data_IF_626235529491
#
_entry.id   IF_626235529491
#
_cell.length_a   1.000
_cell.length_b   1.000
_cell.length_c   1.000
_cell.angle_alpha   90.00
_cell.angle_beta   90.00
_cell.angle_gamma   90.00
#
_symmetry.space_group_name_H-M   'P 1'
#
loop_
_entity.id
_entity.type
_entity.pdbx_description
1 polymer ?
#
# COMPACT_ATOMS: atom_id res chain seq x y z
N UNK A 1 -18.02 -3.38 17.61
CA UNK A 1 -17.93 -3.42 16.19
C UNK A 1 -17.01 -2.51 15.28
N UNK A 2 -17.51 -1.09 16.04
CA UNK A 2 -16.27 0.03 15.21
C UNK A 2 -15.00 -0.43 15.64
N UNK A 3 -14.58 -1.06 17.03
CA UNK A 3 -13.51 -0.92 17.26
C UNK A 3 -12.65 -1.95 16.66
N UNK A 4 -13.03 -3.25 16.21
CA UNK A 4 -12.80 -4.01 15.96
C UNK A 4 -12.27 -3.53 13.75
N UNK A 5 -13.44 -3.48 14.07
CA UNK A 5 -13.32 -2.67 12.73
C UNK A 5 -11.78 -1.90 12.32
N UNK A 6 -11.79 -0.69 13.37
CA UNK A 6 -10.59 0.08 12.70
C UNK A 6 -9.35 -0.93 13.20
N UNK A 7 -9.32 -1.89 14.19
CA UNK A 7 -8.40 -2.30 14.41
C UNK A 7 -7.64 -3.27 13.13
N UNK A 8 -8.86 -4.13 12.84
CA UNK A 8 -8.81 -4.87 11.17
C UNK A 8 -8.00 -4.23 10.23
N UNK A 9 -9.03 -3.13 10.32
CA UNK A 9 -8.44 -1.94 8.94
C UNK A 9 -6.54 -1.82 9.00
N UNK A 10 -6.38 -1.64 9.97
CA UNK A 10 -5.05 -0.69 10.69
C UNK A 10 -4.34 -1.85 10.95
N UNK A 11 -4.55 -2.93 11.27
CA UNK A 11 -3.76 -3.79 11.24
C UNK A 11 -3.39 -4.48 9.75
N UNK A 12 -4.18 -4.48 8.88
CA UNK A 12 -4.21 -4.65 7.63
C UNK A 12 -3.15 -3.73 7.10
N UNK A 13 -3.34 -2.35 6.86
CA UNK A 13 -2.99 -1.15 6.29
C UNK A 13 -1.25 -1.36 7.08
N UNK A 14 -0.59 -2.02 8.30
CA UNK A 14 0.51 -1.74 8.81
C UNK A 14 1.43 -3.15 7.63
N UNK A 15 0.12 -4.59 7.80
CA UNK A 15 0.75 -5.47 7.04
C UNK A 15 1.42 -5.29 5.78
N UNK A 16 0.48 -4.40 5.19
CA UNK A 16 0.54 -3.56 3.67
C UNK A 16 2.14 -3.12 3.82
N UNK A 17 2.55 -2.09 4.18
CA UNK A 17 3.02 -1.19 4.58
C UNK A 17 4.61 -2.19 4.66
N UNK A 18 4.55 -3.27 6.06
CA UNK A 18 5.85 -3.93 5.88
C UNK A 18 6.21 -4.51 4.84
N UNK A 19 5.12 -4.87 4.21
CA UNK A 19 5.49 -5.97 2.87
C UNK A 19 5.91 -4.83 1.80
N UNK A 20 5.49 -4.16 1.46
CA UNK A 20 5.97 -2.75 0.64
C UNK A 20 7.38 -2.34 0.92
N UNK A 21 7.96 -2.02 2.20
CA UNK A 21 9.04 -1.92 2.47
C UNK A 21 10.36 -2.94 1.54
N UNK A 22 9.96 -4.25 1.70
CA UNK A 22 10.75 -4.56 1.08
C UNK A 22 11.59 -4.68 -0.04
N UNK A 23 10.10 -4.38 -0.74
CA UNK A 23 10.06 -4.82 -2.27
C UNK A 23 10.68 -2.89 -3.08
N UNK A 24 10.10 -1.84 -2.10
CA UNK A 24 10.76 -0.79 -2.09
C UNK A 24 12.63 -0.47 -1.88
N UNK A 25 12.82 -1.73 -0.82
CA UNK A 25 14.61 -1.65 -1.16
C UNK A 25 14.70 -2.58 -2.40
N UNK A 26 14.34 -3.67 -2.40
CA UNK A 26 14.98 -4.37 -4.43
C UNK A 26 14.76 -3.63 -5.19
N UNK A 27 13.80 -2.75 -5.33
CA UNK A 27 13.72 -1.78 -6.32
C UNK A 27 15.11 -0.55 -6.41
N UNK A 28 14.75 0.20 -4.98
CA UNK A 28 16.47 0.69 -4.78
C UNK A 28 17.76 0.24 -5.38
N UNK A 29 17.87 -0.78 -4.79
CA UNK A 29 18.62 -2.03 -5.51
C UNK A 29 18.89 -2.32 -6.81
N UNK A 30 18.14 -2.30 -7.20
CA UNK A 30 18.34 -2.57 -8.84
C UNK A 30 18.49 -1.54 -9.45
N UNK A 31 18.34 -0.35 -8.87
CA UNK A 31 18.71 1.60 -9.48
C UNK A 31 19.98 1.07 -9.46
N UNK A 32 20.74 0.80 -8.35
CA UNK A 32 22.25 0.69 -7.51
C UNK A 32 23.38 -0.18 -8.46
N UNK A 33 22.35 -1.20 -9.02
CA UNK A 33 23.04 -2.41 -9.87
C UNK A 33 24.02 -2.01 -10.84
N UNK A 34 23.23 -1.10 -11.70
CA UNK A 34 24.41 -0.70 -12.99
C UNK A 34 25.44 -0.12 -12.47
N UNK A 35 25.55 0.69 -11.11
CA UNK A 35 26.57 1.66 -11.27
C UNK A 35 27.18 1.25 -10.34
N UNK A 36 26.89 0.01 -10.01
CA UNK A 36 27.84 -1.07 -8.87
C UNK A 36 28.86 -1.89 -9.93
N UNK A 37 28.09 -2.46 -10.73
CA UNK A 37 28.53 -3.11 -12.02
C UNK A 37 29.68 -2.91 -12.60
N UNK A 38 29.29 -1.38 -13.46
CA UNK A 38 30.48 -0.37 -13.59
C UNK A 38 31.40 -0.26 -12.85
N UNK A 39 31.17 -0.19 -12.04
CA UNK A 39 32.50 0.43 -10.85
C UNK A 39 33.61 -1.15 -10.93
N UNK A 40 32.74 -2.26 -10.82
CA UNK A 40 33.43 -3.28 -10.52
C UNK A 40 34.11 -3.95 -12.14
N UNK A 41 33.63 -3.30 -13.07
CA UNK A 41 33.84 -4.16 -14.60
C UNK A 41 35.34 -3.05 -15.14
N UNK A 42 35.44 -1.75 -14.08
CA UNK A 42 36.42 -0.77 -14.23
C UNK A 42 38.02 -1.39 -13.65
N UNK A 43 37.70 -2.11 -12.68
CA UNK A 43 38.58 -3.20 -11.46
C UNK A 43 39.36 -4.14 -12.81
N UNK A 44 38.53 -4.91 -13.58
CA UNK A 44 38.51 -5.92 -14.72
C UNK A 44 39.34 -5.73 -16.21
N UNK A 45 39.38 -4.11 -16.32
CA UNK A 45 40.05 -3.72 -17.51
C UNK A 45 39.59 -4.00 -19.06
N UNK A 46 40.73 -4.99 -19.63
CA UNK A 46 39.75 -5.28 -21.07
C UNK A 46 38.71 -6.30 -21.10
N UNK A 47 38.72 -7.27 -19.90
CA UNK A 47 37.26 -7.87 -19.68
C UNK A 47 36.34 -7.41 -19.18
N UNK A 48 36.68 -6.24 -18.88
CA UNK A 48 35.79 -5.52 -18.42
C UNK A 48 35.00 -4.64 -19.29
N UNK A 49 35.47 -4.19 -19.65
CA UNK A 49 35.14 -3.35 -21.00
C UNK A 49 33.94 -4.06 -22.56
N UNK A 50 34.70 -5.33 -22.35
CA UNK A 50 33.87 -6.00 -23.08
C UNK A 50 32.66 -6.55 -22.23
N UNK A 51 32.41 -6.85 -21.24
CA UNK A 51 31.63 -7.47 -20.22
C UNK A 51 30.63 -6.48 -20.29
N UNK A 52 31.28 -4.90 -20.22
CA UNK A 52 30.50 -3.66 -20.12
C UNK A 52 29.38 -3.74 -21.64
N UNK A 53 30.06 -3.84 -22.27
CA UNK A 53 28.91 -3.53 -23.62
C UNK A 53 27.92 -4.89 -24.02
N UNK A 54 28.26 -6.00 -23.06
CA UNK A 54 27.44 -6.44 -23.55
C UNK A 54 25.98 -6.59 -22.48
N UNK A 55 26.56 -6.49 -21.46
CA UNK A 55 25.57 -6.10 -19.94
C UNK A 55 24.86 -4.58 -20.17
N UNK A 56 25.11 -3.52 -20.74
CA UNK A 56 24.62 -2.78 -20.90
C UNK A 56 22.85 -2.08 -21.07
N UNK A 57 23.08 -2.74 -22.45
CA UNK A 57 21.63 -3.07 -22.54
C UNK A 57 20.19 -3.79 -20.91
N UNK A 58 20.98 -4.46 -20.89
CA UNK A 58 20.27 -5.68 -19.79
C UNK A 58 20.33 -5.12 -18.32
N UNK A 59 21.16 -4.31 -18.20
CA UNK A 59 21.39 -3.34 -16.77
C UNK A 59 20.66 -1.79 -16.70
N UNK A 60 20.60 -1.25 -17.83
CA UNK A 60 19.53 -0.06 -18.52
C UNK A 60 18.16 -0.39 -18.13
N UNK A 61 17.43 -1.45 -18.65
CA UNK A 61 16.39 -2.27 -18.55
C UNK A 61 16.00 -2.53 -17.31
N UNK A 62 17.04 -3.48 -16.63
CA UNK A 62 16.93 -3.37 -14.72
C UNK A 62 17.19 -2.27 -14.12
N UNK A 63 17.43 -1.52 -14.47
CA UNK A 63 17.47 0.08 -14.02
C UNK A 63 16.26 0.27 -13.64
N UNK A 64 15.72 0.71 -15.46
CA UNK A 64 14.30 1.28 -15.36
C UNK A 64 13.15 0.45 -14.75
N UNK A 65 13.73 -0.96 -14.83
CA UNK A 65 12.49 -2.08 -13.63
C UNK A 65 12.25 -1.58 -12.08
N UNK A 66 13.38 -1.24 -11.83
CA UNK A 66 13.86 -1.09 -10.52
C UNK A 66 13.39 0.66 -10.12
N UNK A 67 13.61 1.77 -11.07
CA UNK A 67 12.75 3.02 -11.24
C UNK A 67 11.51 3.18 -11.04
N UNK A 68 10.34 2.04 -11.78
CA UNK A 68 8.99 1.90 -12.18
C UNK A 68 8.49 1.10 -10.96
N UNK A 69 9.18 0.13 -10.27
CA UNK A 69 8.89 -0.44 -8.83
C UNK A 69 8.53 0.43 -8.27
N UNK A 70 9.84 0.89 -7.87
CA UNK A 70 9.85 2.14 -6.50
C UNK A 70 9.27 2.75 -6.61
N UNK A 71 8.64 3.89 -7.61
CA UNK A 71 7.95 4.79 -7.42
C UNK A 71 6.27 4.41 -7.48
N UNK A 72 6.34 3.44 -7.86
CA UNK A 72 4.85 2.72 -8.07
C UNK A 72 4.98 2.23 -6.05
N UNK A 73 5.65 1.84 -5.77
CA UNK A 73 5.65 1.54 -4.62
C UNK A 73 6.05 2.69 -3.29
N UNK A 74 6.17 3.65 -3.48
CA UNK A 74 6.11 5.04 -2.92
C UNK A 74 5.12 5.74 -3.02
N UNK A 75 4.18 5.77 -4.13
CA UNK A 75 2.73 6.27 -4.21
C UNK A 75 1.88 5.48 -3.39
N UNK A 76 1.85 3.96 -3.52
CA UNK A 76 1.10 3.21 -2.57
C UNK A 76 1.29 3.39 -1.09
N UNK A 77 2.63 3.73 -0.96
CA UNK A 77 2.66 3.74 0.69
C UNK A 77 2.37 5.20 1.13
N UNK A 78 2.30 6.34 0.65
CA UNK A 78 1.67 7.11 0.64
C UNK A 78 0.08 7.28 1.20
N UNK A 79 -0.22 6.87 -0.29
CA UNK A 79 -2.13 6.47 -0.28
C UNK A 79 -2.40 5.79 0.84
N UNK A 80 -1.47 4.50 1.45
CA UNK A 80 -1.71 4.01 2.92
C UNK A 80 -1.53 4.24 4.13
N UNK A 81 -0.75 5.64 4.10
CA UNK A 81 -0.70 6.68 4.81
C UNK A 81 -1.91 7.23 5.20
N UNK A 82 -2.70 8.06 4.28
CA UNK A 82 -3.31 9.26 4.01
C UNK A 82 -4.80 8.14 4.60
N UNK A 83 -4.57 7.01 4.25
CA UNK A 83 -6.10 5.98 4.52
C UNK A 83 -6.00 5.78 6.21
N UNK A 84 -4.76 5.69 6.61
CA UNK A 84 -4.15 5.25 8.22
C UNK A 84 -4.32 6.59 8.80
N UNK A 85 -4.57 8.03 8.38
CA UNK A 85 -4.90 9.18 9.00
C UNK A 85 -6.15 9.31 9.18
N UNK A 86 -7.06 8.87 7.70
CA UNK A 86 -8.22 8.97 7.88
C UNK A 86 -8.77 8.06 8.85
N UNK A 87 -8.98 6.61 9.07
CA UNK A 87 -9.30 5.90 9.89
C UNK A 87 -9.71 6.27 11.24
N UNK A 88 -8.17 6.89 11.44
CA UNK A 88 -7.87 6.91 12.64
C UNK A 88 -8.48 8.93 13.56
N UNK A 89 -8.82 9.13 12.08
CA UNK A 89 -9.74 10.61 12.54
C UNK A 89 -10.55 10.29 13.48
N UNK A 90 -10.58 11.69 14.32
CA UNK A 90 -11.93 11.82 15.71
C UNK A 90 -13.26 12.43 14.90
N UNK A 91 -12.91 12.71 13.58
CA UNK A 91 -14.20 13.49 13.11
C UNK A 91 -14.93 11.90 12.70
N UNK A 92 -16.14 11.68 12.80
CA UNK A 92 -17.03 10.68 12.46
C UNK A 92 -17.15 10.33 10.56
N UNK A 93 -17.25 12.12 9.87
CA UNK A 93 -17.18 12.23 8.75
C UNK A 93 -15.93 11.64 7.92
N UNK A 94 -15.24 12.57 8.30
CA UNK A 94 -13.47 11.94 7.71
C UNK A 94 -13.46 10.57 8.31
N UNK A 95 -13.76 9.54 9.18
CA UNK A 95 -13.83 8.44 9.54
C UNK A 95 -13.99 7.74 8.01
N UNK A 96 -15.15 8.05 7.85
CA UNK A 96 -16.40 7.10 6.73
C UNK A 96 -15.47 7.51 5.51
N UNK A 97 -15.19 8.87 5.16
CA UNK A 97 -14.23 9.02 3.77
C UNK A 97 -13.37 7.92 3.66
N UNK A 98 -12.52 7.82 4.99
CA UNK A 98 -11.43 6.88 5.91
C UNK A 98 -11.60 4.77 5.27
N UNK A 99 -12.51 4.75 5.90
CA UNK A 99 -13.32 3.35 5.29
C UNK A 99 -13.88 3.28 3.91
N UNK A 100 -14.37 4.45 3.35
CA UNK A 100 -14.48 4.38 2.09
C UNK A 100 -14.01 4.25 1.05
N UNK A 101 -12.65 4.95 1.33
CA UNK A 101 -11.23 4.68 0.66
C UNK A 101 -10.42 3.63 0.95
N UNK A 102 -10.34 3.19 2.09
CA UNK A 102 -10.38 1.64 2.54
C UNK A 102 -10.70 0.91 1.24
N UNK A 103 -12.28 0.19 1.52
CA UNK A 103 -12.69 0.40 0.14
C UNK A 103 -12.30 -0.24 -1.19
N UNK A 104 -11.74 1.21 -1.55
CA UNK A 104 -11.45 1.37 -2.67
C UNK A 104 -10.63 0.58 -2.88
N UNK A 105 -9.06 1.28 -2.30
CA UNK A 105 -7.55 0.38 -2.22
C UNK A 105 -8.16 -1.04 -2.29
N UNK A 106 -8.80 -1.39 -0.73
CA UNK A 106 -9.04 -3.02 -0.74
C UNK A 106 -9.17 -3.54 -2.35
N UNK A 107 -10.21 -3.37 -2.99
CA UNK A 107 -10.79 -3.80 -3.80
C UNK A 107 -9.72 -3.38 -5.14
N UNK A 108 -9.12 -2.32 -5.75
CA UNK A 108 -8.22 -2.27 -6.14
C UNK A 108 -6.71 -3.28 -6.22
N UNK A 109 -6.46 -3.43 -4.98
CA UNK A 109 -4.99 -4.31 -4.59
C UNK A 109 -5.62 -5.72 -4.95
N UNK A 110 -7.24 -6.18 -4.41
CA UNK A 110 -7.43 -7.30 -4.49
C UNK A 110 -7.55 -7.93 -6.32
N UNK A 111 -7.86 -6.73 -6.92
CA UNK A 111 -8.03 -7.10 -8.71
C UNK A 111 -6.98 -7.23 -9.02
N UNK A 112 -5.75 -6.49 -8.15
CA UNK A 112 -4.34 -6.45 -8.75
C UNK A 112 -3.53 -7.59 -8.57
N UNK A 113 -3.93 -8.50 -7.12
CA UNK A 113 -3.83 -9.43 -6.89
C UNK A 113 -4.06 -10.70 -7.86
N UNK A 114 -5.42 -10.74 -8.41
CA UNK A 114 -5.82 -11.68 -9.48
C UNK A 114 -5.62 -11.77 -11.00
N UNK A 115 -5.13 -10.56 -11.16
CA UNK A 115 -4.36 -9.87 -12.40
C UNK A 115 -3.46 -11.43 -13.27
N UNK A 116 -2.74 -11.77 -12.59
CA UNK A 116 -1.77 -12.90 -13.10
C UNK A 116 -2.59 -13.83 -13.82
N UNK A 117 -3.30 -14.37 -13.11
CA UNK A 117 -4.84 -15.42 -12.87
C UNK A 117 -5.52 -15.33 -14.81
N UNK A 118 -5.99 -13.78 -14.53
CA UNK A 118 -6.70 -13.20 -15.55
C UNK A 118 -6.02 -13.37 -16.86
N UNK A 119 -4.44 -13.31 -16.68
CA UNK A 119 -3.47 -13.28 -17.77
C UNK A 119 -2.83 -13.96 -18.17
N UNK A 120 -3.20 -15.68 -17.55
CA UNK A 120 -2.21 -16.79 -17.59
C UNK A 120 -2.79 -17.14 -19.29
N UNK A 121 -3.85 -17.32 -19.95
CA UNK A 121 -4.10 -17.71 -21.13
C UNK A 121 -3.14 -16.72 -22.75
N UNK A 122 -2.63 -15.20 -21.98
CA UNK A 122 -2.59 -14.43 -22.70
C UNK A 122 -0.84 -14.31 -22.79
N UNK A 123 -0.12 -15.03 -21.66
CA UNK A 123 1.27 -14.43 -21.56
C UNK A 123 1.97 -15.69 -21.90
N UNK A 124 3.01 -15.99 -22.79
CA UNK A 124 3.79 -16.77 -23.22
C UNK A 124 4.72 -17.01 -22.24
N UNK A 125 4.60 -17.24 -20.97
CA UNK A 125 5.37 -17.12 -19.65
C UNK A 125 5.43 -18.69 -19.40
N UNK A 126 6.36 -19.86 -18.80
CA UNK A 126 6.16 -20.65 -18.32
C UNK A 126 5.02 -21.14 -17.37
N UNK A 127 3.88 -22.00 -17.45
CA UNK A 127 2.89 -21.54 -16.88
C UNK A 127 3.04 -22.09 -15.19
N UNK A 128 3.89 -22.45 -14.62
CA UNK A 128 4.54 -22.90 -13.17
C UNK A 128 4.95 -21.47 -12.60
N UNK A 129 5.68 -20.73 -13.77
CA UNK A 129 6.36 -19.14 -12.95
C UNK A 129 5.33 -18.42 -12.83
N UNK A 130 3.55 -18.32 -13.73
CA UNK A 130 2.42 -17.74 -13.57
C UNK A 130 2.10 -17.66 -12.63
N UNK A 131 1.91 -19.02 -11.91
CA UNK A 131 1.61 -19.79 -10.93
C UNK A 131 1.80 -19.05 -9.56
N UNK A 132 3.56 -19.33 -9.64
CA UNK A 132 4.44 -19.33 -8.48
C UNK A 132 3.91 -17.69 -8.11
N UNK A 133 3.83 -16.50 -9.02
CA UNK A 133 4.11 -15.53 -9.42
C UNK A 133 2.51 -15.31 -8.33
N UNK A 134 0.98 -15.92 -9.22
CA UNK A 134 0.10 -15.72 -8.53
C UNK A 134 0.28 -16.31 -7.09
N UNK A 135 0.64 -16.80 -6.57
CA UNK A 135 0.69 -17.61 -5.23
C UNK A 135 1.62 -16.72 -4.31
N UNK A 136 2.41 -16.04 -4.59
CA UNK A 136 3.12 -14.77 -3.55
C UNK A 136 1.89 -13.36 -3.95
N UNK A 137 1.76 -13.40 -5.06
CA UNK A 137 0.78 -11.78 -4.64
C UNK A 137 -0.52 -12.19 -4.27
N UNK A 138 -0.91 -13.02 -4.20
CA UNK A 138 -2.32 -13.45 -3.46
C UNK A 138 -1.80 -13.72 -2.12
N UNK A 139 -0.67 -14.55 -1.61
CA UNK A 139 -0.33 -14.64 -0.07
C UNK A 139 -0.17 -13.39 0.44
N UNK A 140 0.80 -12.20 -0.74
CA UNK A 140 1.07 -11.12 -0.07
C UNK A 140 0.41 -9.65 0.06
N UNK A 141 -0.50 -9.80 -0.91
CA UNK A 141 -1.30 -8.63 -1.04
C UNK A 141 -2.95 -8.67 -1.41
N UNK A 142 -2.98 -10.46 -1.85
CA UNK A 142 -4.19 -10.83 -1.76
C UNK A 142 -5.29 -10.52 -0.60
N UNK A 143 -4.10 -11.24 0.27
CA UNK A 143 -4.96 -11.57 2.07
C UNK A 143 -5.17 -10.57 2.81
N UNK A 144 -4.04 -9.73 2.44
CA UNK A 144 -4.04 -8.44 3.12
C UNK A 144 -4.92 -7.15 2.97
N UNK A 145 -5.69 -7.23 1.58
CA UNK A 145 -6.42 -6.35 0.50
C UNK A 145 -7.42 -7.07 1.59
N UNK A 146 -8.11 -8.38 1.16
CA UNK A 146 -9.05 -8.80 2.18
C UNK A 146 -9.83 -8.45 3.70
N UNK A 147 -8.45 -9.17 4.39
CA UNK A 147 -8.79 -8.24 5.88
C UNK A 147 -9.53 -6.56 5.29
N UNK A 148 -8.17 -5.87 4.84
CA UNK A 148 -9.08 -4.39 4.34
C UNK A 148 -9.88 -4.14 4.30
N UNK A 149 -10.55 -4.91 3.50
CA UNK A 149 -12.02 -4.67 2.71
C UNK A 149 -13.28 -5.25 3.55
N UNK A 150 -12.74 -6.06 4.56
CA UNK A 150 -13.68 -6.36 5.60
C UNK A 150 -13.87 -5.43 7.23
N UNK A 151 -12.42 -5.21 7.25
CA UNK A 151 -12.21 -4.48 8.17
C UNK A 151 -13.12 -2.44 7.93
N UNK A 152 -12.85 -2.41 6.61
CA UNK A 152 -13.04 -1.44 5.47
C UNK A 152 -14.55 -1.23 5.61
N UNK A 153 -15.34 -2.05 5.09
CA UNK A 153 -16.71 -2.64 5.09
C UNK A 153 -17.78 -2.53 6.19
N UNK A 154 -16.98 -3.08 7.77
CA UNK A 154 -17.43 -3.04 8.64
C UNK A 154 -17.48 -1.75 9.47
N UNK A 155 -16.49 -1.01 9.18
CA UNK A 155 -16.38 0.08 9.18
C UNK A 155 -17.02 1.05 8.70
N UNK A 156 -17.44 1.19 7.38
CA UNK A 156 -18.49 1.82 6.71
C UNK A 156 -20.20 2.25 7.64
N UNK A 157 -20.35 0.94 7.70
CA UNK A 157 -21.61 0.23 8.25
C UNK A 157 -21.72 0.78 9.72
N UNK A 158 -20.70 0.28 10.59
CA UNK A 158 -20.77 0.89 11.90
C UNK A 158 -20.28 2.12 12.55
N UNK A 159 -19.63 2.93 11.46
CA UNK A 159 -19.10 4.27 11.92
C UNK A 159 -20.57 4.88 12.37
N UNK A 160 -20.14 5.39 13.46
CA UNK A 160 -21.13 6.25 13.94
C UNK A 160 -21.08 7.59 13.48
N UNK A 161 -22.19 8.19 13.16
CA UNK A 161 -21.98 9.60 12.69
C UNK A 161 -22.47 10.18 14.11
N UNK A 162 -21.69 10.42 15.46
CA UNK A 162 -21.58 11.21 16.47
C UNK A 162 -21.65 12.67 15.64
N UNK A 163 -22.61 13.12 15.29
CA UNK A 163 -23.02 14.81 15.27
C UNK A 163 -22.49 14.84 16.61
N UNK A 164 -21.14 15.77 16.68
CA UNK A 164 -20.44 16.20 17.35
C UNK A 164 -21.20 16.64 18.91
N UNK A 165 -21.08 15.07 19.55
CA UNK A 165 -21.25 15.53 21.33
C UNK A 165 -20.33 16.86 22.37
N UNK A 166 -19.53 16.60 21.20
CA UNK A 166 -17.99 17.25 22.43
C UNK A 166 -19.00 18.89 21.61
N UNK A 167 -19.64 19.41 20.68
CA UNK A 167 -19.89 20.69 20.58
C UNK A 167 -21.45 21.03 21.55
N UNK A 168 -22.30 20.06 21.23
CA UNK A 168 -23.56 20.13 22.01
C UNK A 168 -22.99 20.12 23.60
N UNK A 169 -22.47 19.30 24.01
CA UNK A 169 -22.13 18.79 25.32
C UNK A 169 -21.53 20.65 25.97
N UNK A 170 -20.56 21.42 25.91
CA UNK A 170 -19.73 22.47 25.52
C UNK A 170 -21.35 23.49 25.60
N UNK A 171 -21.95 23.80 24.77
CA UNK A 171 -23.14 24.59 24.52
C UNK A 171 -24.22 24.27 26.02
N UNK A 172 -24.21 22.98 26.15
CA UNK A 172 -25.54 22.42 27.25
C UNK A 172 -24.78 23.04 28.78
N UNK A 173 -23.45 23.15 29.13
CA UNK A 173 -22.99 23.18 30.59
C UNK A 173 -23.08 24.95 30.17
N UNK A 174 -22.53 25.58 28.98
CA UNK A 174 -22.50 27.19 29.07
C UNK A 174 -23.87 27.69 29.59
N UNK A 175 -24.87 27.05 29.22
CA UNK A 175 -26.44 27.63 28.93
C UNK A 175 -27.07 27.22 30.32
N UNK A 176 -26.17 26.05 30.85
CA UNK A 176 -26.42 25.80 32.89
C UNK A 176 -26.12 26.39 33.56
N UNK A 177 -24.58 27.36 33.41
CA UNK A 177 -24.07 28.41 33.83
C UNK A 177 -24.80 29.34 34.14
N UNK A 178 -25.15 30.03 32.83
CA UNK A 178 -25.67 31.62 32.46
C UNK A 178 -27.48 30.94 33.06
N UNK A 179 -28.12 30.39 32.96
CA UNK A 179 -28.97 30.43 34.29
C UNK A 179 -29.15 30.15 35.39
N UNK A 180 -27.63 29.70 35.75
CA UNK A 180 -27.27 29.65 37.37
C UNK A 180 -26.95 30.90 37.92
N UNK A 181 -26.83 31.94 37.32
CA UNK A 181 -25.88 33.10 37.92
C UNK A 181 -27.15 34.73 37.28
N UNK A 182 -28.05 34.22 37.18
CA UNK A 182 -29.49 35.21 37.24
C UNK A 182 -30.57 35.12 38.03
#
# INVERSE_FOLDING_TARGET
MLRVSKTSSNVSIYLLLITLIPIMIIGIFMIALKSLMFKGYELLWKLGTWLQQVSEASLDTIKGFGWTVSTICLVFYIILIINLILINSRRGFIQRIGFAFGVAIGLCLFIIAFLPLMAKNSIKIDPSLIELIFGLLLATVGLHSIVLLIGSTLGLIFAKTSIDYYETKKVKIEKKTKNLTQ
#
